data_IF_415031947713
#
_entry.id   IF_415031947713
#
_cell.length_a   1.000
_cell.length_b   1.000
_cell.length_c   1.000
_cell.angle_alpha   90.00
_cell.angle_beta   90.00
_cell.angle_gamma   90.00
#
_symmetry.space_group_name_H-M   'P 1'
#
loop_
_entity.id
_entity.type
_entity.pdbx_description
1 polymer ?
#
# COMPACT_ATOMS: atom_id res chain seq x y z
N UNK A 1 -12.47 27.09 -0.80
CA UNK A 1 -12.40 25.55 -1.13
C UNK A 1 -12.11 25.23 -2.97
N UNK A 2 -11.85 26.05 -3.94
CA UNK A 2 -12.13 25.84 -5.09
C UNK A 2 -10.28 25.24 -5.18
N UNK A 3 -9.14 25.90 -4.50
CA UNK A 3 -8.06 25.18 -4.51
C UNK A 3 -7.59 23.69 -4.08
N UNK A 4 -8.35 23.49 -2.98
CA UNK A 4 -8.17 21.78 -2.03
C UNK A 4 -8.58 20.80 -3.17
N UNK A 5 -9.96 21.05 -3.93
CA UNK A 5 -10.69 20.44 -4.73
C UNK A 5 -9.57 20.11 -5.90
N UNK A 6 -8.66 21.20 -6.50
CA UNK A 6 -7.61 20.71 -7.51
C UNK A 6 -6.76 19.96 -6.89
N UNK A 7 -6.20 20.47 -6.15
CA UNK A 7 -5.17 19.99 -5.43
C UNK A 7 -5.31 18.16 -4.90
N UNK A 8 -6.33 17.95 -4.63
CA UNK A 8 -7.03 16.55 -4.48
C UNK A 8 -7.22 15.83 -5.76
N UNK A 9 -7.51 16.52 -6.91
CA UNK A 9 -7.85 16.23 -8.14
C UNK A 9 -6.59 15.97 -8.72
N UNK A 10 -5.86 16.12 -8.58
CA UNK A 10 -3.95 16.38 -9.09
C UNK A 10 -3.29 15.08 -8.63
N UNK A 11 -3.84 15.00 -6.71
CA UNK A 11 -2.94 13.92 -6.06
C UNK A 11 -3.55 12.38 -6.97
N UNK A 12 -5.20 12.50 -7.04
CA UNK A 12 -5.33 11.23 -7.60
C UNK A 12 -5.38 11.09 -8.81
N UNK A 13 -4.91 12.04 -9.81
CA UNK A 13 -4.22 11.81 -11.11
C UNK A 13 -2.87 11.50 -10.91
N UNK A 14 -1.87 11.76 -10.07
CA UNK A 14 -0.76 11.41 -9.94
C UNK A 14 -0.60 9.67 -9.13
N UNK A 15 -1.33 9.58 -7.93
CA UNK A 15 -1.99 8.47 -7.72
C UNK A 15 -2.01 7.44 -8.84
N UNK A 16 -3.39 7.41 -9.60
CA UNK A 16 -3.81 6.49 -10.58
C UNK A 16 -2.55 6.16 -11.32
N UNK A 17 -1.94 7.56 -12.23
CA UNK A 17 -0.90 7.37 -13.05
C UNK A 17 0.51 6.31 -12.93
N UNK A 18 0.63 6.85 -11.16
CA UNK A 18 1.65 5.67 -10.80
C UNK A 18 0.97 4.53 -10.78
N UNK A 19 -0.27 4.03 -10.32
CA UNK A 19 -0.47 2.66 -9.58
C UNK A 19 -0.54 1.99 -11.46
N UNK A 20 -1.15 2.48 -12.55
CA UNK A 20 -1.43 2.49 -13.40
C UNK A 20 0.24 1.85 -14.45
N UNK A 21 1.34 2.53 -13.67
CA UNK A 21 2.83 2.33 -14.19
C UNK A 21 2.94 0.83 -13.56
N UNK A 22 2.89 1.16 -12.26
CA UNK A 22 3.33 -0.10 -11.29
C UNK A 22 2.17 -1.46 -11.71
N UNK A 23 0.99 -1.54 -12.02
CA UNK A 23 -0.07 -2.73 -13.30
C UNK A 23 0.43 -2.65 -14.44
N UNK A 24 1.26 -1.78 -15.06
CA UNK A 24 1.44 -2.10 -16.58
C UNK A 24 2.92 -3.17 -16.31
N UNK A 25 3.84 -2.64 -15.27
CA UNK A 25 5.29 -3.44 -14.90
C UNK A 25 4.84 -4.85 -14.82
N UNK A 26 3.91 -4.68 -13.86
CA UNK A 26 3.55 -5.98 -13.19
C UNK A 26 3.17 -6.97 -14.64
N UNK A 27 2.52 -6.81 -15.11
CA UNK A 27 2.08 -7.49 -16.70
C UNK A 27 3.19 -7.72 -17.49
N UNK A 28 4.16 -6.68 -17.65
CA UNK A 28 5.32 -6.91 -18.46
C UNK A 28 6.19 -8.13 -18.02
N UNK A 29 6.01 -8.31 -16.85
CA UNK A 29 7.30 -8.43 -16.00
C UNK A 29 6.52 -10.75 -16.07
N UNK A 30 4.96 -10.34 -15.40
CA UNK A 30 4.18 -11.68 -16.00
C UNK A 30 4.45 -12.23 -17.76
N UNK A 31 4.11 -11.51 -18.43
CA UNK A 31 4.54 -11.44 -19.93
C UNK A 31 5.72 -12.40 -20.28
N UNK A 32 6.89 -11.45 -20.03
CA UNK A 32 8.80 -11.86 -20.35
C UNK A 32 8.62 -13.38 -19.36
N UNK A 33 7.91 -13.71 -18.23
CA UNK A 33 7.86 -14.72 -17.44
C UNK A 33 9.61 -14.60 -16.49
N UNK A 34 10.33 -12.65 -16.61
CA UNK A 34 11.66 -13.53 -15.80
C UNK A 34 11.32 -11.49 -14.97
N UNK A 35 12.34 -11.92 -13.73
CA UNK A 35 13.32 -12.83 -13.28
C UNK A 35 12.49 -14.11 -12.77
N UNK A 36 13.39 -15.05 -13.03
CA UNK A 36 13.03 -16.42 -12.74
C UNK A 36 13.89 -16.93 -11.14
N UNK A 37 13.24 -17.67 -10.11
CA UNK A 37 13.71 -17.95 -9.05
C UNK A 37 13.53 -16.91 -7.69
N UNK A 38 13.60 -15.56 -8.20
CA UNK A 38 13.50 -14.91 -7.28
C UNK A 38 12.01 -14.60 -6.35
N UNK A 39 11.17 -14.84 -7.44
CA UNK A 39 9.52 -15.21 -7.52
C UNK A 39 9.04 -16.50 -7.90
N UNK A 40 9.37 -16.94 -6.72
CA UNK A 40 9.12 -18.93 -6.46
C UNK A 40 6.87 -18.60 -6.71
N UNK A 41 7.20 -19.95 -7.48
CA UNK A 41 6.05 -19.62 -8.76
C UNK A 41 5.27 -18.49 -9.10
N UNK A 42 5.70 -17.42 -9.11
CA UNK A 42 4.48 -16.02 -8.90
C UNK A 42 3.98 -15.57 -9.92
N UNK A 43 4.69 -15.82 -11.40
CA UNK A 43 4.40 -15.55 -12.37
C UNK A 43 2.92 -16.39 -13.44
N UNK A 44 2.26 -16.67 -12.14
CA UNK A 44 1.16 -17.18 -12.22
C UNK A 44 -0.03 -16.60 -13.21
N UNK A 45 0.16 -15.11 -12.43
CA UNK A 45 -1.21 -14.39 -13.01
C UNK A 45 -0.29 -12.72 -12.69
N UNK A 46 -0.77 -11.73 -13.90
CA UNK A 46 -0.59 -10.04 -13.64
C UNK A 46 -0.20 -10.14 -12.15
N UNK A 47 -1.73 -10.41 -11.16
CA UNK A 47 -1.78 -10.07 -9.74
C UNK A 47 -0.68 -10.54 -8.77
N UNK A 48 -0.31 -11.89 -9.17
CA UNK A 48 0.38 -12.77 -8.39
C UNK A 48 1.89 -12.10 -8.34
N UNK A 49 2.54 -11.15 -9.60
CA UNK A 49 3.52 -10.57 -9.08
C UNK A 49 3.89 -9.89 -8.12
N UNK A 50 2.28 -9.36 -7.40
CA UNK A 50 2.32 -8.15 -6.92
C UNK A 50 2.05 -8.78 -5.44
N UNK A 51 2.06 -10.06 -5.01
CA UNK A 51 2.08 -10.89 -3.88
C UNK A 51 3.35 -11.49 -3.56
N UNK A 52 4.29 -10.98 -4.16
CA UNK A 52 6.04 -11.55 -3.81
C UNK A 52 6.46 -11.01 -2.81
N UNK A 53 7.05 -12.26 -2.67
CA UNK A 53 8.40 -11.65 -1.16
C UNK A 53 7.11 -11.76 -0.37
N UNK A 54 7.39 -10.34 0.70
CA UNK A 54 6.70 -11.03 1.86
C UNK A 54 5.11 -11.11 2.02
N UNK A 55 4.70 -10.32 0.61
CA UNK A 55 3.13 -10.73 0.13
C UNK A 55 2.85 -12.31 0.62
N UNK A 56 3.55 -12.96 -0.04
CA UNK A 56 3.48 -14.29 0.34
C UNK A 56 2.99 -14.91 1.96
N UNK A 57 3.65 -14.41 2.71
CA UNK A 57 3.87 -14.18 4.33
C UNK A 57 2.32 -13.84 4.82
N UNK A 58 1.89 -13.16 4.49
CA UNK A 58 0.65 -11.95 4.87
C UNK A 58 -0.28 -12.44 4.40
N UNK A 59 -0.20 -13.16 3.06
CA UNK A 59 -1.31 -13.84 2.56
C UNK A 59 -1.31 -15.59 3.31
N UNK A 60 -0.35 -16.05 3.49
CA UNK A 60 -0.21 -16.89 4.55
C UNK A 60 -1.02 -17.27 5.91
N UNK A 61 -0.81 -15.79 6.52
CA UNK A 61 -1.36 -15.65 7.91
C UNK A 61 -2.68 -15.16 8.05
N UNK A 62 -3.00 -14.61 6.70
CA UNK A 62 -4.33 -14.51 5.91
C UNK A 62 -5.01 -15.67 5.89
N UNK A 63 -4.87 -16.61 4.83
CA UNK A 63 -4.97 -17.91 4.89
C UNK A 63 -5.44 -18.97 5.94
N UNK A 64 -4.19 -18.67 6.91
CA UNK A 64 -4.44 -20.58 8.03
C UNK A 64 -3.59 -19.76 9.19
N UNK A 65 -3.41 -18.70 9.43
CA UNK A 65 -3.24 -18.17 10.89
C UNK A 65 -1.45 -18.26 10.79
N UNK A 66 -1.05 -17.57 11.83
CA UNK A 66 0.46 -17.25 12.46
C UNK A 66 1.03 -19.14 12.39
N UNK A 67 1.73 -19.52 12.29
CA UNK A 67 2.31 -20.66 11.92
C UNK A 67 4.26 -20.24 12.01
N UNK A 68 3.98 -21.05 13.52
CA UNK A 68 5.68 -20.63 14.68
C UNK A 68 5.96 -22.01 14.09
N UNK A 69 7.40 -22.21 13.53
CA UNK A 69 8.44 -23.62 13.37
C UNK A 69 9.89 -22.57 13.63
N UNK A 70 10.07 -23.53 15.07
CA UNK A 70 11.75 -23.71 15.65
C UNK A 70 12.66 -24.13 14.47
N UNK A 71 14.17 -23.28 14.25
CA UNK A 71 14.66 -23.14 14.00
C UNK A 71 14.20 -23.21 12.15
N UNK A 72 13.18 -22.51 11.66
CA UNK A 72 12.56 -22.24 10.53
C UNK A 72 12.16 -20.79 10.15
N UNK A 73 12.34 -20.27 8.77
CA UNK A 73 11.24 -18.90 8.76
C UNK A 73 10.31 -19.33 9.20
N UNK A 74 9.22 -18.31 9.86
CA UNK A 74 8.16 -18.55 10.19
C UNK A 74 7.51 -17.18 10.47
N UNK A 75 5.80 -17.01 10.48
CA UNK A 75 5.58 -15.73 10.50
C UNK A 75 5.44 -14.77 11.39
N UNK A 76 5.18 -15.09 12.82
CA UNK A 76 5.13 -14.19 13.77
C UNK A 76 5.56 -12.44 13.78
N UNK A 77 6.32 -12.25 12.98
CA UNK A 77 6.87 -11.26 12.67
C UNK A 77 5.84 -10.44 12.04
N UNK A 78 5.10 -11.03 11.30
CA UNK A 78 4.52 -9.99 10.54
C UNK A 78 3.00 -9.71 11.30
N UNK A 79 2.56 -8.40 11.31
CA UNK A 79 1.61 -7.38 11.97
C UNK A 79 0.04 -8.33 11.43
N UNK A 80 -0.76 -8.42 12.70
CA UNK A 80 -1.96 -8.71 12.11
C UNK A 80 -3.22 -7.70 11.56
N UNK A 81 -2.99 -7.02 11.69
CA UNK A 81 -3.93 -5.88 11.72
C UNK A 81 -4.10 -6.17 9.60
N UNK A 82 -3.00 -6.24 8.95
CA UNK A 82 -2.90 -6.48 7.70
C UNK A 82 -3.45 -7.71 6.98
N UNK A 83 -3.20 -8.92 6.78
CA UNK A 83 -3.69 -9.78 7.19
C UNK A 83 -5.43 -10.04 8.02
N UNK A 84 -5.78 -10.06 8.54
CA UNK A 84 -6.99 -8.96 9.53
C UNK A 84 -8.11 -8.75 8.15
N UNK A 85 -7.35 -7.48 7.92
CA UNK A 85 -8.32 -6.73 6.39
C UNK A 85 -8.23 -7.91 4.99
N UNK A 86 -6.82 -8.32 4.81
CA UNK A 86 -7.51 -9.23 3.84
C UNK A 86 -8.27 -10.41 3.88
N UNK A 87 -8.56 -10.84 5.14
CA UNK A 87 -9.71 -11.82 5.66
C UNK A 87 -11.19 -11.46 5.18
N UNK A 88 -11.12 -10.12 6.06
CA UNK A 88 -12.49 -9.42 5.75
C UNK A 88 -12.62 -9.38 3.87
N UNK A 89 -11.75 -8.88 2.72
CA UNK A 89 -12.04 -8.81 1.35
C UNK A 89 -12.21 -10.49 0.71
N UNK A 90 -11.77 -11.38 1.56
CA UNK A 90 -11.96 -12.53 1.38
C UNK A 90 -13.76 -12.90 1.80
N UNK A 91 -14.20 -12.65 2.14
CA UNK A 91 -15.24 -12.88 3.50
C UNK A 91 -16.24 -12.35 2.13
N UNK A 92 -15.92 -10.73 1.62
CA UNK A 92 -16.12 -10.12 0.27
C UNK A 92 -16.23 -10.87 -1.24
N UNK A 93 -16.02 -11.76 -0.66
CA UNK A 93 -16.15 -13.01 -2.55
C UNK A 93 -14.43 -12.79 -2.94
N UNK A 94 -14.00 -11.56 -2.46
CA UNK A 94 -12.42 -11.59 -3.53
C UNK A 94 -11.00 -12.22 -3.13
N UNK A 95 -10.17 -12.61 -4.12
CA UNK A 95 -9.16 -13.34 -3.69
C UNK A 95 -7.84 -12.56 -2.38
N UNK A 96 -6.99 -13.25 -1.85
CA UNK A 96 -6.25 -12.54 -1.17
C UNK A 96 -5.36 -11.58 -1.74
N UNK A 97 -4.89 -12.06 -3.07
CA UNK A 97 -3.93 -10.97 -3.84
C UNK A 97 -4.91 -10.06 -4.30
N UNK A 98 -6.25 -10.16 -5.03
CA UNK A 98 -7.45 -8.94 -4.80
C UNK A 98 -7.25 -7.94 -4.14
N UNK A 99 -7.61 -8.51 -2.89
CA UNK A 99 -8.34 -8.16 -1.54
C UNK A 99 -6.63 -7.37 -0.65
N UNK A 100 -5.26 -7.21 -0.76
CA UNK A 100 -4.56 -6.54 -1.01
C UNK A 100 -4.12 -5.46 -1.51
N UNK A 101 -4.25 -5.72 -2.73
CA UNK A 101 -4.17 -4.82 -3.93
C UNK A 101 -4.37 -3.67 -3.78
N UNK A 102 -6.02 -4.11 -3.65
CA UNK A 102 -7.09 -3.21 -3.40
C UNK A 102 -7.23 -2.32 -2.28
N UNK A 103 -6.82 -2.76 -1.35
CA UNK A 103 -6.77 -2.54 -0.01
C UNK A 103 -5.73 -1.48 -0.15
N UNK A 104 -4.35 -1.83 -0.56
CA UNK A 104 -3.16 -1.24 -0.15
C UNK A 104 -3.30 -0.17 -1.14
N UNK A 105 -3.85 -0.14 -2.46
CA UNK A 105 -3.94 1.15 -3.49
C UNK A 105 -4.84 2.05 -3.08
N UNK A 106 -5.99 1.85 -2.31
CA UNK A 106 -7.48 2.35 -1.86
C UNK A 106 -6.96 3.34 -0.81
N UNK A 107 -5.97 2.84 0.06
CA UNK A 107 -5.64 3.78 1.82
C UNK A 107 -3.84 4.03 1.19
N UNK A 108 -3.48 3.58 0.46
CA UNK A 108 -2.69 4.75 -0.27
C UNK A 108 -3.17 6.17 -1.16
N UNK A 109 -4.12 5.81 -1.39
CA UNK A 109 -4.79 6.99 -1.86
C UNK A 109 -4.82 8.07 -0.65
N UNK A 110 -5.34 7.43 0.28
CA UNK A 110 -6.39 8.10 1.34
C UNK A 110 -5.39 8.96 2.00
N UNK A 111 -3.98 7.80 2.39
CA UNK A 111 -2.68 8.44 2.93
C UNK A 111 -2.10 8.98 2.26
N UNK A 112 -1.47 9.91 1.01
CA UNK A 112 -1.24 10.86 -0.44
C UNK A 112 -2.03 11.62 0.37
N UNK A 113 -3.34 11.81 0.16
CA UNK A 113 -4.33 13.39 1.10
C UNK A 113 -4.21 13.01 1.99
N UNK A 114 -4.26 12.64 3.22
CA UNK A 114 -3.73 12.93 4.40
C UNK A 114 -2.44 13.68 4.52
N UNK A 115 -1.46 12.94 3.79
CA UNK A 115 -0.26 13.62 3.71
C UNK A 115 0.23 14.68 3.06
N UNK A 116 -0.81 14.78 1.71
CA UNK A 116 -0.94 16.41 1.76
C UNK A 116 -1.49 17.42 2.61
N UNK A 117 -2.14 17.23 3.09
CA UNK A 117 -3.00 17.93 3.99
C UNK A 117 -2.23 17.83 5.62
N UNK A 118 -1.30 17.13 6.10
CA UNK A 118 -0.58 16.70 7.02
C UNK A 118 0.82 18.35 6.54
N UNK A 119 1.17 18.11 5.06
CA UNK A 119 2.06 18.82 4.54
C UNK A 119 1.78 20.57 4.28
N UNK A 120 1.03 20.77 4.29
CA UNK A 120 0.03 22.21 4.24
C UNK A 120 -0.08 22.94 5.33
N UNK A 121 -0.28 21.90 6.50
CA UNK A 121 -0.16 22.58 7.67
C UNK A 121 1.70 23.10 8.24
N UNK A 122 2.30 22.59 7.52
CA UNK A 122 4.10 23.17 7.97
C UNK A 122 4.82 23.00 6.69
N UNK A 123 4.17 23.36 5.31
CA UNK A 123 5.19 23.98 4.32
C UNK A 123 4.39 24.41 3.32
N UNK A 124 4.97 25.59 2.65
CA UNK A 124 4.50 26.03 1.44
C UNK A 124 3.54 25.12 0.83
N UNK A 125 2.95 25.81 -0.28
CA UNK A 125 1.58 24.52 -0.86
C UNK A 125 2.06 24.13 -2.02
N UNK A 126 3.39 24.54 -2.63
CA UNK A 126 4.43 24.34 -3.54
C UNK A 126 5.45 22.81 -3.05
N UNK A 127 5.84 23.16 -1.70
CA UNK A 127 6.41 21.71 -1.36
C UNK A 127 5.92 20.41 -0.49
N UNK A 128 4.57 20.68 0.19
CA UNK A 128 3.51 19.74 0.03
C UNK A 128 2.89 19.04 -0.82
N UNK A 129 3.24 19.96 -2.24
CA UNK A 129 2.66 18.97 -3.48
C UNK A 129 3.59 18.45 -4.14
N UNK A 130 5.10 18.77 -4.02
CA UNK A 130 6.42 17.70 -4.17
C UNK A 130 5.94 16.80 -3.07
N UNK A 131 6.13 17.00 -2.41
CA UNK A 131 6.70 15.44 -1.39
C UNK A 131 5.24 14.59 -1.72
N UNK A 132 3.95 15.36 -1.61
CA UNK A 132 3.19 14.10 -2.44
C UNK A 132 3.16 13.55 -3.65
N UNK A 133 3.70 14.11 -4.11
CA UNK A 133 3.77 13.59 -5.66
C UNK A 133 5.24 12.69 -5.81
N UNK A 134 5.86 13.17 -5.35
CA UNK A 134 7.31 12.46 -4.75
C UNK A 134 7.14 10.70 -3.92
N UNK A 135 6.26 10.77 -3.24
CA UNK A 135 5.83 9.74 -2.63
C UNK A 135 4.68 9.20 -3.68
N UNK A 136 4.09 9.59 -4.18
CA UNK A 136 3.14 8.86 -5.15
C UNK A 136 4.36 7.90 -6.34
N UNK A 137 5.09 8.64 -6.74
CA UNK A 137 5.83 8.13 -7.89
C UNK A 137 7.39 7.78 -7.66
N UNK A 138 7.30 7.55 -6.09
CA UNK A 138 9.56 7.47 -5.23
C UNK A 138 9.21 5.70 -6.69
N UNK A 139 10.55 5.56 -6.40
CA UNK A 139 10.77 4.08 -7.76
C UNK A 139 10.16 2.66 -6.50
N UNK A 140 10.31 2.82 -5.31
CA UNK A 140 10.32 1.87 -4.08
C UNK A 140 8.90 1.91 -3.65
N UNK A 141 8.15 2.82 -4.62
CA UNK A 141 6.51 3.52 -3.93
C UNK A 141 5.67 1.87 -5.09
N UNK A 142 6.19 1.17 -5.85
CA UNK A 142 5.94 0.02 -5.72
C UNK A 142 4.99 -0.96 -4.85
N UNK A 143 5.75 -1.04 -3.32
CA UNK A 143 5.30 -1.68 -2.52
C UNK A 143 3.85 -0.71 -1.82
N UNK A 144 4.04 -0.05 -2.54
CA UNK A 144 2.43 0.53 -1.77
C UNK A 144 1.05 0.15 -2.68
N UNK A 145 1.82 -0.69 -4.15
CA UNK A 145 0.70 -1.65 -4.89
C UNK A 145 0.46 -3.00 -4.42
N UNK A 146 1.42 -3.69 -3.64
CA UNK A 146 1.75 -5.07 -3.31
C UNK A 146 0.83 -5.15 -2.24
N UNK A 147 1.02 -6.88 -1.86
CA UNK A 147 0.19 -7.14 -0.44
C UNK A 147 0.78 -7.13 0.77
N UNK A 148 1.17 -5.97 0.96
CA UNK A 148 2.10 -5.16 1.67
C UNK A 148 1.55 -4.46 2.70
N UNK A 149 1.74 -4.38 3.81
CA UNK A 149 1.03 -3.28 4.84
C UNK A 149 1.49 -1.97 4.52
N UNK A 150 2.55 -1.29 3.86
CA UNK A 150 3.41 -0.48 3.68
C UNK A 150 2.20 1.17 3.80
N UNK A 151 1.20 0.88 2.49
CA UNK A 151 0.64 2.03 2.34
C UNK A 151 -0.84 1.98 3.82
N UNK A 152 -0.87 1.21 4.45
CA UNK A 152 -1.89 1.12 5.82
C UNK A 152 -0.64 1.90 6.86
N UNK A 153 0.29 1.59 7.06
CA UNK A 153 1.56 2.39 7.89
C UNK A 153 1.72 3.58 6.85
N UNK A 154 1.84 4.12 5.73
CA UNK A 154 2.27 5.11 6.05
C UNK A 154 0.74 6.48 6.14
N UNK A 155 -0.51 5.43 5.78
CA UNK A 155 -1.68 6.67 5.61
C UNK A 155 -2.03 6.69 7.18
N UNK A 156 -1.11 5.70 8.13
CA UNK A 156 -1.59 6.05 9.43
C UNK A 156 -0.83 6.58 9.76
N UNK A 157 0.79 6.95 9.59
CA UNK A 157 1.52 8.00 9.82
C UNK A 157 0.96 9.31 9.48
N UNK A 158 0.59 9.58 8.03
CA UNK A 158 -0.07 10.79 7.52
C UNK A 158 -1.00 11.08 8.65
N UNK A 159 -1.97 10.17 8.95
CA UNK A 159 -3.31 10.60 9.14
C UNK A 159 -3.09 11.31 11.27
N UNK A 160 -2.08 10.24 11.40
CA UNK A 160 -1.87 10.55 12.98
C UNK A 160 -1.17 11.94 13.50
N UNK A 161 -0.18 12.11 12.34
CA UNK A 161 0.87 13.19 11.92
C UNK A 161 -0.65 14.64 12.41
N UNK A 162 -1.18 14.10 10.98
CA UNK A 162 -2.59 15.59 10.72
C UNK A 162 -3.34 15.45 12.60
N UNK A 163 -3.79 14.43 12.98
CA UNK A 163 -4.33 14.55 14.25
C UNK A 163 -3.62 15.06 15.68
N UNK A 164 -2.66 15.02 15.68
CA UNK A 164 -1.82 15.56 16.46
C UNK A 164 -1.35 16.90 16.03
N UNK A 165 -0.77 17.36 14.82
CA UNK A 165 -1.29 19.16 14.28
C UNK A 165 -2.52 19.51 14.81
N UNK A 166 -3.37 18.73 14.95
CA UNK A 166 -4.96 19.57 15.40
C UNK A 166 -5.09 19.56 16.49
N UNK A 167 -4.34 19.06 17.48
CA UNK A 167 -4.70 18.41 19.25
C UNK A 167 -5.17 17.53 19.17
N UNK A 168 -5.72 16.53 18.20
CA UNK A 168 -6.45 15.62 18.55
C UNK A 168 -5.49 14.34 19.14
N UNK A 169 -5.02 14.13 20.40
CA UNK A 169 -4.22 13.07 20.56
C UNK A 169 -4.93 11.89 20.84
N UNK A 170 -6.26 11.52 20.80
CA UNK A 170 -6.89 10.16 21.47
C UNK A 170 -6.97 9.68 19.95
N UNK A 171 -6.94 10.49 19.01
CA UNK A 171 -7.13 10.11 17.74
C UNK A 171 -5.89 9.57 17.09
N UNK A 172 -4.60 9.60 17.95
CA UNK A 172 -3.34 9.27 17.34
C UNK A 172 -3.13 8.00 18.40
N UNK A 173 -3.90 7.63 19.53
CA UNK A 173 -3.49 6.22 20.13
C UNK A 173 -4.50 4.82 19.66
#
# INVERSE_FOLDING_TARGET
MSRQSSACRSVTLWWAGSRALVIACAAFLHWIRWPRGYFHPEFRSTLAVLTSWDGRWYNEVARNGYLLVPGHQSDPAFFPLYPIALRVGRVLGLSYAASGILISNAVLLAGLIAFYRLGRAVLPERDAYRAVVFAAIAPMGFAFSMVYPESVVFAAMALTGLAALRGRWISCA
#
